data_IF_671681162698
#
_entry.id   IF_671681162698
#
_cell.length_a   1.000
_cell.length_b   1.000
_cell.length_c   1.000
_cell.angle_alpha   90.00
_cell.angle_beta   90.00
_cell.angle_gamma   90.00
#
_symmetry.space_group_name_H-M   'P 1'
#
loop_
_entity.id
_entity.type
_entity.pdbx_description
1 polymer ?
#
# COMPACT_ATOMS: atom_id res chain seq x y z
N UNK A 1 11.43 3.74 10.66
CA UNK A 1 10.69 2.54 9.47
C UNK A 1 9.38 2.35 9.40
N UNK A 2 8.78 2.16 8.52
CA UNK A 2 7.45 2.97 8.02
C UNK A 2 6.86 1.47 7.54
N UNK A 3 5.70 0.81 7.39
CA UNK A 3 5.22 -0.26 6.53
C UNK A 3 4.24 0.64 5.45
N UNK A 4 5.09 0.16 4.31
CA UNK A 4 4.23 0.54 2.80
C UNK A 4 3.91 -0.45 2.60
N UNK A 5 2.76 -0.62 1.64
CA UNK A 5 1.69 -1.44 1.09
C UNK A 5 1.80 -0.55 -0.43
N UNK A 6 2.01 -1.79 -1.22
CA UNK A 6 2.23 -1.83 -2.48
C UNK A 6 1.42 -2.65 -3.36
N UNK A 7 0.62 -2.13 -3.91
CA UNK A 7 -0.78 -2.48 -5.39
C UNK A 7 -0.61 -1.95 -5.91
N UNK A 8 -0.49 -3.11 -7.99
CA UNK A 8 -0.87 -2.50 -8.65
C UNK A 8 -1.87 -3.50 -10.05
N UNK A 9 -2.56 -3.08 -10.23
CA UNK A 9 -3.78 -4.07 -11.47
C UNK A 9 -2.59 -4.06 -12.87
N UNK A 10 -2.95 -5.36 -13.42
CA UNK A 10 -1.79 -5.66 -13.95
C UNK A 10 -1.54 -4.69 -14.97
N UNK A 11 -2.21 -3.88 -15.73
CA UNK A 11 -1.46 -2.61 -16.93
C UNK A 11 -1.16 -1.88 -16.49
N UNK A 12 -0.82 -1.69 -14.67
CA UNK A 12 -0.49 -0.80 -13.85
C UNK A 12 1.23 -1.15 -13.18
N UNK A 13 1.76 -2.72 -13.43
CA UNK A 13 2.38 -3.58 -12.81
C UNK A 13 3.84 -2.45 -13.20
N UNK A 14 4.14 -2.63 -14.66
CA UNK A 14 4.93 -1.91 -15.64
C UNK A 14 5.34 -0.36 -14.59
N UNK A 15 4.04 0.29 -14.79
CA UNK A 15 4.57 1.63 -14.09
C UNK A 15 5.69 1.43 -12.65
N UNK A 16 4.19 0.82 -11.85
CA UNK A 16 5.01 0.64 -10.58
C UNK A 16 6.70 0.01 -10.43
N UNK A 17 6.87 -1.07 -10.96
CA UNK A 17 8.00 -1.29 -11.39
C UNK A 17 9.28 -0.51 -11.53
N UNK A 18 8.86 -0.26 -12.47
CA UNK A 18 9.95 0.97 -12.68
C UNK A 18 10.39 1.75 -11.17
N UNK A 19 9.13 2.58 -11.19
CA UNK A 19 9.07 3.21 -9.69
C UNK A 19 9.69 2.96 -8.85
N UNK A 20 9.51 1.63 -8.36
CA UNK A 20 10.35 0.75 -7.45
C UNK A 20 11.89 0.21 -7.58
N UNK A 21 11.82 0.08 -9.13
CA UNK A 21 13.69 0.38 -9.54
C UNK A 21 14.15 1.74 -8.61
N UNK A 22 13.47 2.79 -9.19
CA UNK A 22 14.29 3.87 -9.14
C UNK A 22 14.29 4.67 -7.41
N UNK A 23 13.17 3.77 -6.56
CA UNK A 23 13.22 4.03 -5.26
C UNK A 23 13.73 2.82 -4.57
N UNK A 24 14.17 2.08 -5.33
CA UNK A 24 14.73 0.66 -4.26
C UNK A 24 15.40 0.99 -2.95
N UNK A 25 16.57 2.04 -3.05
CA UNK A 25 17.27 2.16 -1.81
C UNK A 25 16.50 2.75 -0.46
N UNK A 26 15.44 3.41 -0.95
CA UNK A 26 14.76 3.89 0.39
C UNK A 26 13.60 2.89 0.60
N UNK A 27 12.76 2.09 -0.60
CA UNK A 27 11.59 1.27 0.11
C UNK A 27 12.62 0.02 0.91
N UNK A 28 13.65 -0.19 0.74
CA UNK A 28 14.76 -1.32 1.11
C UNK A 28 14.68 -0.96 2.96
N UNK A 29 14.58 -0.14 3.32
CA UNK A 29 14.64 0.26 4.46
C UNK A 29 13.43 0.75 5.65
N UNK A 30 12.50 -0.01 4.66
CA UNK A 30 11.04 0.10 5.19
C UNK A 30 10.35 -1.67 4.86
N UNK A 31 9.44 -1.67 5.55
CA UNK A 31 8.90 -3.00 5.49
C UNK A 31 7.74 -2.79 4.31
N UNK A 32 7.43 -3.97 3.73
CA UNK A 32 6.80 -4.02 2.63
C UNK A 32 5.30 -4.94 2.94
N UNK A 33 4.57 -4.16 2.33
CA UNK A 33 3.20 -5.16 1.91
C UNK A 33 2.92 -5.38 0.64
N UNK A 34 2.67 -6.62 0.49
CA UNK A 34 2.35 -5.97 -1.59
C UNK A 34 1.10 -7.69 -1.53
N UNK A 35 0.09 -7.00 -2.72
CA UNK A 35 -0.86 -8.07 -3.07
C UNK A 35 -0.20 -9.03 -3.99
N UNK A 36 -0.28 -10.19 -4.26
CA UNK A 36 0.03 -11.38 -4.88
C UNK A 36 1.28 -10.97 -5.94
N UNK A 37 0.94 -11.14 -7.56
CA UNK A 37 1.81 -10.77 -8.24
C UNK A 37 2.91 -9.36 -8.39
N UNK A 38 1.79 -8.68 -7.50
CA UNK A 38 3.03 -7.54 -7.35
C UNK A 38 3.68 -7.23 -6.53
N UNK A 39 3.53 -8.55 -5.17
CA UNK A 39 4.63 -8.30 -4.23
C UNK A 39 5.65 -9.43 -4.51
N UNK A 40 5.85 -10.61 -5.68
CA UNK A 40 6.77 -11.13 -6.24
C UNK A 40 7.31 -10.58 -7.18
N UNK A 41 6.96 -9.40 -8.02
CA UNK A 41 7.57 -8.61 -9.00
C UNK A 41 8.63 -7.46 -8.47
N UNK A 42 7.87 -6.99 -7.39
CA UNK A 42 8.41 -5.92 -6.16
C UNK A 42 9.84 -7.17 -5.83
N UNK A 43 9.67 -8.16 -4.91
CA UNK A 43 11.01 -8.64 -4.32
C UNK A 43 11.61 -8.86 -5.22
N UNK A 44 11.50 -9.34 -6.81
CA UNK A 44 12.58 -9.56 -7.51
C UNK A 44 13.14 -8.14 -8.00
N UNK A 45 12.54 -7.18 -8.02
CA UNK A 45 13.15 -6.15 -8.59
C UNK A 45 13.86 -5.60 -7.66
N UNK A 46 13.84 -5.72 -6.25
CA UNK A 46 14.90 -5.37 -5.13
C UNK A 46 15.51 -6.26 -4.99
N UNK A 47 15.71 -7.28 -5.42
CA UNK A 47 16.85 -8.23 -4.90
C UNK A 47 17.86 -8.38 -6.08
N UNK A 48 17.28 -7.66 -7.56
CA UNK A 48 18.32 -7.25 -8.28
C UNK A 48 19.77 -6.86 -7.88
N UNK A 49 21.02 -7.21 -8.21
CA UNK A 49 22.25 -6.79 -8.06
C UNK A 49 22.45 -7.21 -6.48
N UNK A 50 22.07 -7.96 -5.63
CA UNK A 50 22.53 -8.13 -4.19
C UNK A 50 23.52 -9.43 -4.97
N UNK A 51 24.52 -8.98 -4.57
CA UNK A 51 25.76 -9.96 -3.90
C UNK A 51 26.10 -9.86 -2.51
N UNK A 52 25.48 -11.03 -1.70
CA UNK A 52 26.14 -11.23 -0.65
C UNK A 52 25.89 -10.32 0.64
N UNK A 53 25.01 -10.23 1.80
CA UNK A 53 25.13 -10.29 3.02
C UNK A 53 24.47 -8.77 3.62
N UNK A 54 23.61 -8.31 2.18
CA UNK A 54 22.69 -7.38 2.58
C UNK A 54 21.39 -7.76 3.61
N UNK A 55 20.80 -7.11 4.18
CA UNK A 55 19.88 -7.35 4.84
C UNK A 55 18.72 -7.30 4.47
N UNK A 56 17.66 -8.85 5.12
CA UNK A 56 16.81 -9.57 4.09
C UNK A 56 15.47 -8.59 3.85
N UNK A 57 15.33 -8.67 3.13
CA UNK A 57 14.03 -7.70 2.61
C UNK A 57 12.99 -7.77 3.43
N UNK A 58 12.21 -7.25 4.36
CA UNK A 58 10.61 -7.16 5.11
C UNK A 58 9.55 -6.81 3.79
N UNK A 59 9.36 -8.12 3.27
CA UNK A 59 8.31 -7.93 2.39
C UNK A 59 7.56 -9.18 2.95
N UNK A 60 6.12 -8.85 2.72
CA UNK A 60 4.98 -9.47 3.06
C UNK A 60 4.08 -9.50 2.33
N UNK A 61 3.94 -10.64 1.32
CA UNK A 61 3.17 -11.04 0.46
C UNK A 61 1.83 -11.69 0.55
N UNK A 62 1.21 -10.61 0.28
CA UNK A 62 -0.65 -10.90 0.83
C UNK A 62 -0.92 -11.49 -0.52
N UNK A 63 -2.24 -12.40 -0.20
CA UNK A 63 -3.16 -12.75 -1.65
C UNK A 63 -3.11 -12.17 -2.72
N UNK A 64 -3.57 -12.17 -4.23
CA UNK A 64 -4.10 -11.65 -5.09
C UNK A 64 -5.28 -10.84 -4.91
N UNK A 65 -5.21 -9.37 -5.40
CA UNK A 65 -6.58 -8.44 -5.12
C UNK A 65 -7.86 -9.65 -5.34
N UNK A 66 -8.08 -10.42 -6.57
CA UNK A 66 -9.30 -10.78 -6.77
C UNK A 66 -9.86 -12.43 -5.81
N UNK A 67 -8.62 -12.60 -5.20
CA UNK A 67 -8.50 -13.85 -4.03
C UNK A 67 -8.34 -13.35 -2.71
N UNK A 68 -8.88 -11.67 -2.17
CA UNK A 68 -8.85 -11.17 -1.03
C UNK A 68 -7.74 -10.60 -0.43
N UNK A 69 -6.33 -10.08 -1.53
CA UNK A 69 -5.61 -9.64 -1.35
C UNK A 69 -5.98 -8.20 -0.79
N UNK A 70 -7.17 -7.59 -1.08
CA UNK A 70 -7.51 -6.19 -0.82
C UNK A 70 -8.02 -6.13 0.15
N UNK A 71 -9.05 -7.52 0.29
CA UNK A 71 -9.32 -7.28 1.97
C UNK A 71 -8.62 -7.51 2.92
N UNK A 72 -7.31 -8.48 3.06
CA UNK A 72 -6.66 -8.83 3.91
C UNK A 72 -5.47 -7.33 4.41
N UNK A 73 -5.13 -6.26 2.97
CA UNK A 73 -4.93 -5.41 3.32
C UNK A 73 -5.90 -4.30 3.60
N UNK A 74 -6.85 -3.93 3.79
CA UNK A 74 -8.09 -3.31 4.24
C UNK A 74 -7.49 -3.90 5.95
N UNK A 75 -7.98 -4.75 6.31
CA UNK A 75 -7.73 -5.36 7.49
C UNK A 75 -6.66 -4.60 7.83
N UNK A 76 -5.67 -4.94 7.36
CA UNK A 76 -3.90 -4.26 8.03
C UNK A 76 -4.21 -2.54 8.27
N UNK A 77 -5.24 -2.10 7.27
CA UNK A 77 -5.01 -0.42 7.44
C UNK A 77 -6.33 -0.17 8.76
N UNK A 78 -7.43 -1.09 8.78
CA UNK A 78 -8.12 -0.79 10.08
C UNK A 78 -7.54 -1.07 11.12
N UNK A 79 -6.50 -2.00 11.29
CA UNK A 79 -5.65 -2.16 12.56
C UNK A 79 -4.57 -1.04 12.43
N UNK A 80 -4.30 0.01 11.83
CA UNK A 80 -3.60 1.17 11.83
C UNK A 80 -1.94 0.60 11.62
N UNK A 81 -1.68 -0.67 10.73
CA UNK A 81 -0.81 -1.05 10.61
C UNK A 81 -0.03 -0.79 9.33
N UNK A 82 -0.65 0.13 8.16
CA UNK A 82 -0.15 0.28 7.26
C UNK A 82 0.05 1.96 6.92
N UNK A 83 1.13 2.52 6.92
CA UNK A 83 1.72 4.11 6.85
C UNK A 83 1.50 4.76 5.86
N UNK A 84 1.96 4.18 5.04
CA UNK A 84 1.12 4.88 3.07
C UNK A 84 1.09 3.52 2.23
N UNK A 85 0.38 4.25 1.05
CA UNK A 85 -0.68 3.30 0.44
C UNK A 85 0.04 3.63 -0.85
N UNK A 86 0.47 2.52 -1.71
CA UNK A 86 0.71 3.14 -3.33
C UNK A 86 0.05 2.06 -4.11
N UNK A 87 -1.37 2.61 -4.57
CA UNK A 87 -1.83 1.92 -5.18
C UNK A 87 -2.27 2.02 -6.51
N UNK A 88 -1.62 1.76 -7.58
CA UNK A 88 -1.65 1.79 -9.05
C UNK A 88 -2.92 1.39 -9.30
N UNK A 89 -4.28 1.07 -9.42
CA UNK A 89 -5.43 1.11 -10.23
C UNK A 89 -5.53 1.32 -11.39
N UNK A 90 -6.08 0.15 -12.17
CA UNK A 90 -6.53 0.76 -13.70
C UNK A 90 -7.90 1.06 -13.75
N UNK A 91 -7.93 2.29 -13.92
CA UNK A 91 -9.45 2.89 -14.29
C UNK A 91 -10.33 2.75 -14.82
N UNK A 92 -9.42 2.63 -16.46
CA UNK A 92 -9.91 1.74 -17.48
C UNK A 92 -10.49 0.70 -17.81
N UNK A 93 -10.11 -0.25 -17.25
CA UNK A 93 -10.26 -1.31 -17.19
C UNK A 93 -11.51 -2.55 -16.57
N UNK A 94 -12.57 -2.51 -16.49
CA UNK A 94 -13.49 -3.39 -15.80
C UNK A 94 -12.37 -4.58 -14.76
N UNK A 95 -12.83 -4.83 -13.22
CA UNK A 95 -12.10 -5.97 -12.67
C UNK A 95 -13.29 -6.75 -11.94
N UNK A 96 -13.11 -7.51 -11.78
CA UNK A 96 -14.43 -8.38 -11.28
C UNK A 96 -14.45 -8.18 -9.94
N UNK A 97 -13.30 -7.69 -9.01
CA UNK A 97 -13.38 -6.99 -7.87
C UNK A 97 -13.58 -5.77 -7.40
N UNK A 98 -14.54 -4.85 -8.42
CA UNK A 98 -13.95 -3.37 -8.51
C UNK A 98 -14.78 -2.66 -7.32
N UNK A 99 -15.52 -3.47 -6.65
CA UNK A 99 -16.14 -3.16 -5.07
C UNK A 99 -15.13 -3.03 -4.06
N UNK A 100 -14.05 -4.22 -4.33
CA UNK A 100 -13.40 -4.12 -3.25
C UNK A 100 -11.68 -3.47 -3.50
N UNK A 101 -11.59 -2.38 -4.74
CA UNK A 101 -10.97 -1.65 -5.40
C UNK A 101 -11.05 -0.35 -4.24
N UNK A 102 -12.62 0.08 -4.47
CA UNK A 102 -13.52 0.96 -3.90
C UNK A 102 -13.33 1.04 -2.55
N UNK A 103 -13.70 -0.18 -1.87
CA UNK A 103 -13.38 -0.49 -0.33
C UNK A 103 -12.26 -0.37 0.03
N UNK A 104 -11.43 -0.33 -0.47
CA UNK A 104 -9.59 -0.65 -0.26
C UNK A 104 -9.64 1.44 -0.35
N UNK A 105 -10.13 2.43 -1.17
CA UNK A 105 -9.72 3.54 -1.10
C UNK A 105 -10.45 4.11 0.01
N UNK A 106 -11.78 3.60 0.28
CA UNK A 106 -13.11 4.46 1.17
C UNK A 106 -11.98 4.03 2.36
N UNK A 107 -11.79 2.77 2.72
CA UNK A 107 -10.54 2.45 3.97
C UNK A 107 -9.51 3.01 4.69
N UNK A 108 -8.74 3.47 3.58
CA UNK A 108 -7.62 4.24 3.59
C UNK A 108 -7.79 5.90 3.85
N UNK A 109 -8.86 6.43 2.93
CA UNK A 109 -9.66 7.32 3.50
C UNK A 109 -10.01 7.36 4.94
N UNK A 110 -10.75 6.65 5.50
CA UNK A 110 -11.31 6.80 6.75
C UNK A 110 -10.29 6.64 7.67
N UNK A 111 -8.99 6.09 7.49
CA UNK A 111 -7.79 6.13 8.44
C UNK A 111 -6.94 7.04 8.10
N UNK A 112 -7.17 8.22 7.09
CA UNK A 112 -6.73 9.04 6.85
C UNK A 112 -5.13 8.35 6.17
N UNK A 113 -4.64 7.10 5.81
CA UNK A 113 -3.87 6.96 5.24
C UNK A 113 -2.99 7.39 3.90
N UNK A 114 -2.22 8.14 4.06
CA UNK A 114 -1.51 8.17 2.71
C UNK A 114 -1.34 7.77 1.74
N UNK A 115 -2.75 7.85 0.65
CA UNK A 115 -2.60 7.45 -0.40
C UNK A 115 -2.04 7.68 -1.69
N UNK A 116 -1.49 7.10 -2.27
CA UNK A 116 -1.38 7.42 -4.38
C UNK A 116 -1.64 6.79 -4.92
N UNK A 117 -2.42 7.39 -5.96
CA UNK A 117 -3.56 6.08 -6.38
C UNK A 117 -3.15 6.36 -8.36
N UNK A 118 -1.70 7.00 -8.57
CA UNK A 118 -0.65 7.29 -9.90
C UNK A 118 0.76 7.44 -9.32
N UNK A 119 1.48 7.36 -10.29
CA UNK A 119 2.95 7.06 -10.34
C UNK A 119 3.13 8.75 -9.54
N UNK A 120 2.46 9.97 -10.04
CA UNK A 120 2.76 12.11 -9.65
C UNK A 120 3.00 11.78 -8.16
N UNK A 121 1.68 10.98 -7.76
CA UNK A 121 1.14 11.40 -6.41
C UNK A 121 2.28 10.41 -5.55
N UNK A 122 2.90 9.28 -5.77
CA UNK A 122 3.42 8.33 -5.83
C UNK A 122 4.60 9.02 -5.07
N UNK A 123 5.62 9.94 -6.56
CA UNK A 123 6.75 10.63 -6.37
C UNK A 123 6.75 11.67 -5.31
N UNK A 124 5.51 12.41 -5.02
CA UNK A 124 5.24 13.70 -3.96
C UNK A 124 5.56 13.18 -2.61
N UNK A 125 4.49 11.75 -2.44
CA UNK A 125 4.92 11.56 -1.40
C UNK A 125 5.77 10.10 -0.77
N UNK A 126 7.20 9.88 -1.71
CA UNK A 126 7.92 9.12 -1.64
C UNK A 126 9.70 10.47 -0.88
N UNK A 127 8.79 11.38 -2.15
CA UNK A 127 9.97 13.18 -1.57
C UNK A 127 9.47 13.85 -0.15
N UNK A 128 8.57 13.51 0.02
CA UNK A 128 7.97 14.59 1.17
C UNK A 128 8.79 14.45 2.61
N UNK A 129 9.37 15.73 3.28
CA UNK A 129 10.19 15.92 4.07
C UNK A 129 9.32 15.08 5.26
N UNK A 130 7.94 14.34 5.07
CA UNK A 130 7.35 13.66 6.43
C UNK A 130 7.68 12.56 5.98
N UNK A 131 8.28 11.51 4.84
CA UNK A 131 8.76 10.35 4.50
C UNK A 131 9.38 10.01 5.57
N UNK A 132 10.56 10.40 6.10
CA UNK A 132 11.63 10.02 6.83
C UNK A 132 11.31 10.25 8.20
N UNK A 133 10.30 11.10 9.12
CA UNK A 133 9.69 11.35 9.89
C UNK A 133 8.98 10.18 10.62
N UNK A 134 8.96 10.61 11.98
CA UNK A 134 7.84 9.61 12.88
C UNK A 134 6.85 10.74 12.71
N UNK A 135 5.84 10.63 11.76
CA UNK A 135 4.95 11.11 11.44
C UNK A 135 3.32 10.27 11.49
N UNK A 136 2.67 10.54 12.41
CA UNK A 136 1.60 10.06 12.83
C UNK A 136 0.02 10.56 11.86
N UNK A 137 -0.63 9.93 10.95
CA UNK A 137 -1.81 10.41 11.06
C UNK A 137 -2.92 11.12 12.21
N UNK A 138 -3.42 12.31 11.69
CA UNK A 138 -4.87 12.53 12.93
C UNK A 138 -5.60 11.90 12.02
N UNK A 139 -6.44 10.68 13.20
CA UNK A 139 -7.50 10.24 13.04
C UNK A 139 -8.68 11.46 13.95
N UNK A 140 -9.78 11.15 12.85
CA UNK A 140 -11.03 11.23 13.71
C UNK A 140 -11.47 10.52 14.45
N UNK A 141 -12.16 10.72 15.30
CA UNK A 141 -12.76 10.15 16.71
C UNK A 141 -14.24 9.79 16.22
N UNK A 142 -14.09 8.37 15.40
CA UNK A 142 -15.53 7.86 15.81
C UNK A 142 -16.23 7.04 17.09
N UNK A 143 -16.11 7.55 18.20
CA UNK A 143 -16.46 7.19 19.74
C UNK A 143 -17.86 7.83 19.44
N UNK A 144 -18.74 8.46 19.32
CA UNK A 144 -19.87 8.77 19.27
C UNK A 144 -20.49 8.23 17.74
N UNK A 145 -19.85 7.53 16.71
CA UNK A 145 -20.52 6.78 16.40
C UNK A 145 -20.25 5.23 16.85
N UNK A 146 -19.82 4.57 17.42
CA UNK A 146 -19.47 3.22 18.07
C UNK A 146 -20.77 3.12 19.35
N UNK A 147 -20.87 4.53 20.28
CA UNK A 147 -21.66 4.52 21.39
C UNK A 147 -22.96 5.13 21.09
N UNK A 148 -23.21 5.22 20.30
CA UNK A 148 -25.05 5.64 19.47
C UNK A 148 -25.97 4.39 20.28
N UNK A 149 -26.79 4.86 20.45
CA UNK A 149 -27.84 4.21 20.53
C UNK A 149 -28.82 3.67 19.79
N UNK A 150 -28.89 2.96 19.70
CA UNK A 150 -29.74 2.18 18.42
C UNK A 150 -31.14 1.91 18.63
N UNK A 151 -31.90 2.84 17.91
CA UNK A 151 -33.72 2.31 18.38
C UNK A 151 -34.09 1.19 17.61
N UNK A 152 -34.41 0.11 18.05
CA UNK A 152 -35.12 -1.23 17.32
C UNK A 152 -36.74 -0.96 17.04
#
# INVERSE_FOLDING_TARGET
MKTIALVAHDNRKKDLMEWVEFNKETLKKHKLVCTGTTGRMVKETLSKGVHNEEKELDITILKSGPLGGDQQLGARIAQEEIDLLFFLWDPMQPQPHDVDVKALLRISSLYNVPTATNRSTADFLISSPLFDTDYHPKLISYEDYVTRKLIL
#
